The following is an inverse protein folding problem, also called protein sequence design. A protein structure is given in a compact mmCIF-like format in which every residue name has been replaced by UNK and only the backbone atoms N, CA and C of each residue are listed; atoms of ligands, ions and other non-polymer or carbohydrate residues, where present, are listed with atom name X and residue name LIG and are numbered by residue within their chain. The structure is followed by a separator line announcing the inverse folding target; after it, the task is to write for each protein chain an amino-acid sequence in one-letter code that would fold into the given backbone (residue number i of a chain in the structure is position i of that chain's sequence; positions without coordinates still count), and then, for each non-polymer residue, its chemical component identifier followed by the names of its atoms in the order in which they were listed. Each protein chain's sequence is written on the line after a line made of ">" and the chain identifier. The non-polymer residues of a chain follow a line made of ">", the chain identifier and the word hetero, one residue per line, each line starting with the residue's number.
data_IF_883795303745
#
_entry.id   IF_883795303745
#
_cell.length_a   1.000
_cell.length_b   1.000
_cell.length_c   1.000
_cell.angle_alpha   90.00
_cell.angle_beta   90.00
_cell.angle_gamma   90.00
#
_symmetry.space_group_name_H-M   'P 1'
#
loop_
_entity.id
_entity.type
_entity.pdbx_description
1 polymer ?
#
# COMPACT_ATOMS: atom_id res chain seq x y z
N UNK A 1 22.72 -23.02 -7.01
CA UNK A 1 21.28 -23.33 -5.82
C UNK A 1 20.32 -23.63 -6.17
N UNK A 2 19.18 -24.79 -5.77
CA UNK A 2 17.95 -25.40 -5.91
C UNK A 2 17.08 -24.57 -5.23
N UNK A 3 16.45 -23.35 -5.78
CA UNK A 3 15.62 -22.84 -4.78
C UNK A 3 14.47 -23.50 -4.23
N UNK A 4 13.71 -24.74 -4.60
CA UNK A 4 13.09 -25.46 -3.71
C UNK A 4 13.41 -26.05 -2.30
N UNK A 5 14.67 -26.09 -2.12
CA UNK A 5 15.34 -26.59 -0.57
C UNK A 5 15.36 -25.79 -0.15
N UNK A 6 15.18 -24.26 0.03
CA UNK A 6 15.26 -23.22 0.64
C UNK A 6 13.96 -22.70 0.98
N UNK A 7 12.78 -22.69 0.59
CA UNK A 7 11.45 -22.45 0.27
C UNK A 7 10.42 -23.50 0.21
N UNK A 8 9.54 -23.66 1.36
CA UNK A 8 8.47 -24.65 1.55
C UNK A 8 7.53 -23.78 1.13
N UNK A 9 7.14 -22.30 1.02
CA UNK A 9 6.38 -22.50 -0.26
C UNK A 9 6.66 -22.93 -1.83
N UNK A 10 7.57 -22.56 -2.70
CA UNK A 10 8.27 -22.70 -3.61
C UNK A 10 7.77 -24.34 -3.64
N UNK A 11 8.47 -25.11 -2.88
CA UNK A 11 8.40 -26.77 -3.27
C UNK A 11 6.94 -26.49 -2.87
N UNK A 12 5.87 -26.67 -2.31
CA UNK A 12 4.65 -26.60 -2.31
C UNK A 12 4.00 -26.51 -3.24
N UNK A 13 4.44 -25.56 -4.15
CA UNK A 13 3.78 -24.83 -5.17
C UNK A 13 4.21 -25.59 -6.39
N UNK A 14 5.30 -25.70 -6.46
CA UNK A 14 6.02 -26.62 -7.92
C UNK A 14 5.43 -28.00 -7.88
N UNK A 15 5.16 -28.34 -6.29
CA UNK A 15 4.82 -29.91 -6.31
C UNK A 15 3.13 -29.93 -6.88
N UNK A 16 2.33 -29.24 -6.51
CA UNK A 16 1.44 -29.06 -6.96
C UNK A 16 0.65 -28.31 -8.30
N UNK A 17 1.97 -27.60 -8.94
CA UNK A 17 0.91 -26.63 -9.96
C UNK A 17 1.89 -26.77 -11.37
N UNK A 18 3.50 -27.37 -11.05
CA UNK A 18 4.56 -27.25 -12.13
C UNK A 18 5.63 -28.05 -11.55
N UNK A 19 5.36 -28.89 -11.22
CA UNK A 19 5.74 -30.18 -10.90
C UNK A 19 7.41 -30.69 -11.70
N UNK A 20 7.33 -30.88 -12.90
CA UNK A 20 8.40 -30.58 -13.65
C UNK A 20 9.62 -29.19 -14.02
N UNK A 21 8.68 -28.16 -13.12
CA UNK A 21 9.43 -26.86 -13.15
C UNK A 21 9.68 -26.08 -14.46
N UNK A 22 8.91 -26.18 -15.23
CA UNK A 22 9.04 -26.08 -16.86
C UNK A 22 9.01 -24.54 -16.77
N UNK A 23 6.90 -24.12 -15.77
CA UNK A 23 6.83 -22.65 -16.02
C UNK A 23 8.07 -21.94 -15.44
N UNK A 24 8.43 -22.22 -14.20
CA UNK A 24 9.42 -21.83 -13.10
C UNK A 24 10.48 -21.09 -14.09
N UNK A 25 11.03 -22.37 -14.63
CA UNK A 25 12.51 -22.32 -15.28
C UNK A 25 12.87 -21.34 -16.71
N UNK A 26 11.46 -20.94 -17.28
CA UNK A 26 10.86 -20.36 -18.63
C UNK A 26 10.52 -19.19 -18.11
N UNK A 27 9.02 -18.80 -18.08
CA UNK A 27 8.52 -17.37 -17.50
C UNK A 27 8.63 -17.50 -15.87
N UNK A 28 8.33 -17.93 -15.21
CA UNK A 28 9.07 -17.77 -14.27
C UNK A 28 10.17 -16.83 -13.62
N UNK A 29 11.40 -17.56 -14.51
CA UNK A 29 12.47 -16.91 -14.49
C UNK A 29 13.30 -15.42 -14.86
N UNK A 30 11.68 -14.61 -15.57
CA UNK A 30 12.24 -13.55 -15.63
C UNK A 30 11.11 -12.38 -14.83
N UNK A 31 11.87 -11.44 -14.53
CA UNK A 31 10.27 -10.60 -13.83
C UNK A 31 9.78 -10.19 -14.71
N UNK A 32 7.36 -10.05 -14.09
CA UNK A 32 7.09 -9.61 -15.25
C UNK A 32 7.30 -8.14 -15.31
N UNK A 33 6.47 -7.44 -16.42
CA UNK A 33 7.05 -6.52 -17.01
C UNK A 33 5.30 -5.54 -15.90
N UNK A 34 5.27 -4.31 -15.80
CA UNK A 34 3.82 -3.91 -15.00
C UNK A 34 2.61 -4.43 -15.73
N UNK A 35 2.66 -4.25 -17.23
CA UNK A 35 1.26 -4.22 -18.00
C UNK A 35 1.37 -5.70 -17.82
N UNK A 36 2.04 -6.45 -17.66
CA UNK A 36 2.26 -8.06 -18.37
C UNK A 36 0.76 -8.72 -16.88
N UNK A 37 1.65 -8.48 -15.51
CA UNK A 37 0.73 -8.10 -14.29
C UNK A 37 -0.84 -7.52 -14.47
N UNK A 38 -0.93 -6.38 -14.50
CA UNK A 38 -2.02 -5.58 -14.94
C UNK A 38 -2.90 -6.42 -15.77
N UNK A 39 -2.71 -6.68 -16.67
CA UNK A 39 -3.23 -7.45 -17.78
C UNK A 39 -3.46 -8.99 -17.26
N UNK A 40 -3.20 -9.56 -16.43
CA UNK A 40 -3.29 -10.86 -15.95
C UNK A 40 -4.75 -10.58 -15.24
N UNK A 41 -4.58 -9.80 -13.94
CA UNK A 41 -5.25 -9.57 -13.28
C UNK A 41 -6.76 -8.91 -13.50
N UNK A 42 -6.42 -7.79 -14.91
CA UNK A 42 -8.13 -8.09 -15.84
C UNK A 42 -8.93 -8.70 -16.31
N UNK A 43 -8.26 -10.04 -16.54
CA UNK A 43 -8.64 -11.03 -17.03
C UNK A 43 -9.54 -12.18 -15.82
N UNK A 44 -9.48 -11.37 -14.73
CA UNK A 44 -10.21 -12.17 -13.46
C UNK A 44 -11.80 -11.45 -13.51
N UNK A 45 -11.35 -10.05 -14.08
CA UNK A 45 -12.90 -8.58 -13.90
C UNK A 45 -14.23 -9.61 -14.24
N UNK A 46 -14.66 -9.84 -15.14
CA UNK A 46 -15.75 -10.60 -15.78
C UNK A 46 -16.28 -11.88 -15.13
N UNK A 47 -15.52 -12.32 -14.15
CA UNK A 47 -15.92 -13.49 -13.45
C UNK A 47 -16.84 -13.68 -12.86
N UNK A 48 -17.83 -14.72 -12.10
CA UNK A 48 -17.91 -14.69 -10.98
C UNK A 48 -16.96 -14.39 -9.74
N UNK A 49 -17.85 -13.93 -8.04
CA UNK A 49 -17.14 -13.61 -7.38
C UNK A 49 -16.23 -14.35 -6.81
N UNK A 50 -17.05 -16.07 -6.59
CA UNK A 50 -16.49 -17.26 -6.57
C UNK A 50 -14.76 -17.79 -7.26
N UNK A 51 -15.24 -17.78 -8.42
CA UNK A 51 -13.88 -17.50 -9.59
C UNK A 51 -12.83 -16.58 -9.52
N UNK A 52 -13.77 -15.51 -9.63
CA UNK A 52 -12.85 -14.69 -9.37
C UNK A 52 -11.72 -14.38 -8.27
N UNK A 53 -12.31 -15.03 -6.55
CA UNK A 53 -11.55 -14.90 -5.61
C UNK A 53 -10.22 -16.02 -5.86
N UNK A 54 -11.13 -17.09 -6.44
CA UNK A 54 -9.92 -18.71 -6.86
C UNK A 54 -9.00 -17.89 -7.77
N UNK A 55 -9.16 -17.27 -8.81
CA UNK A 55 -8.06 -17.29 -9.52
C UNK A 55 -7.09 -15.59 -9.00
N UNK A 56 -7.99 -15.01 -8.41
CA UNK A 56 -6.69 -13.98 -7.86
C UNK A 56 -5.29 -14.52 -6.98
N UNK A 57 -6.13 -15.95 -5.79
CA UNK A 57 -5.27 -16.32 -5.14
C UNK A 57 -4.59 -17.69 -6.25
N UNK A 58 -4.86 -18.07 -7.24
CA UNK A 58 -3.59 -18.88 -8.16
C UNK A 58 -3.17 -17.84 -8.83
N UNK A 59 -3.10 -16.43 -9.45
CA UNK A 59 -2.46 -15.87 -9.74
C UNK A 59 -1.58 -14.89 -9.17
N UNK A 60 -1.85 -14.72 -7.87
CA UNK A 60 -0.67 -13.83 -6.77
C UNK A 60 -0.01 -15.14 -6.38
N UNK A 61 -0.43 -16.21 -6.44
CA UNK A 61 0.73 -17.83 -5.85
C UNK A 61 1.58 -18.18 -6.80
N UNK A 62 1.29 -17.89 -8.18
CA UNK A 62 2.34 -17.79 -9.13
C UNK A 62 3.32 -16.55 -9.50
N UNK A 63 2.67 -15.89 -9.16
CA UNK A 63 3.89 -14.29 -9.24
C UNK A 63 4.44 -14.49 -8.21
N UNK A 64 4.04 -15.04 -6.86
CA UNK A 64 5.13 -14.88 -5.72
C UNK A 64 5.99 -16.16 -6.26
N UNK A 65 5.50 -16.93 -6.45
CA UNK A 65 6.65 -18.58 -7.10
C UNK A 65 7.49 -18.12 -8.08
N UNK A 66 7.22 -17.49 -9.09
CA UNK A 66 8.58 -16.59 -9.80
C UNK A 66 9.22 -16.22 -9.14
N UNK A 67 8.23 -15.09 -7.89
CA UNK A 67 9.45 -14.03 -7.64
C UNK A 67 10.27 -14.95 -6.39
N UNK A 68 9.72 -15.50 -5.70
CA UNK A 68 11.16 -15.86 -5.20
C UNK A 68 11.69 -17.13 -5.45
N UNK A 69 11.85 -18.09 -6.64
CA UNK A 69 12.52 -18.35 -7.40
C UNK A 69 14.03 -17.51 -8.18
N UNK A 70 13.17 -16.46 -8.92
CA UNK A 70 14.30 -15.40 -9.02
C UNK A 70 15.03 -15.00 -7.96
N UNK A 71 14.82 -14.07 -6.74
CA UNK A 71 15.07 -13.87 -5.27
C UNK A 71 16.49 -14.95 -5.25
N UNK A 72 15.85 -16.41 -4.88
CA UNK A 72 16.69 -17.74 -4.31
C UNK A 72 17.75 -17.37 -5.53
N UNK A 73 17.64 -17.54 -6.96
CA UNK A 73 18.32 -17.76 -8.06
C UNK A 73 19.23 -16.39 -8.02
N UNK A 74 18.96 -15.38 -7.48
CA UNK A 74 19.82 -14.32 -7.87
C UNK A 74 19.99 -14.03 -9.02
N UNK A 75 18.55 -13.75 -9.42
CA UNK A 75 18.04 -13.26 -10.89
C UNK A 75 17.15 -11.78 -10.84
N UNK A 76 16.66 -11.58 -9.68
CA UNK A 76 16.11 -10.20 -9.18
C UNK A 76 17.25 -9.49 -8.62
N UNK A 77 16.98 -7.84 -9.01
CA UNK A 77 17.36 -7.27 -8.01
C UNK A 77 16.79 -6.24 -6.72
N UNK A 78 16.76 -5.99 -5.67
CA UNK A 78 16.18 -5.81 -4.95
C UNK A 78 14.46 -4.51 -5.30
N UNK A 79 15.51 -3.85 -6.24
CA UNK A 79 14.26 -3.01 -7.44
C UNK A 79 12.89 -3.70 -7.59
N UNK A 80 13.84 -4.88 -8.42
CA UNK A 80 12.44 -5.49 -9.01
C UNK A 80 11.71 -6.72 -7.83
N UNK A 81 12.16 -7.00 -6.94
CA UNK A 81 11.35 -7.67 -6.05
C UNK A 81 10.16 -6.98 -5.67
N UNK A 82 10.78 -5.53 -5.15
CA UNK A 82 9.58 -4.33 -4.92
C UNK A 82 8.98 -4.07 -5.81
N UNK A 83 9.31 -3.64 -6.85
CA UNK A 83 8.78 -3.43 -7.77
C UNK A 83 7.59 -4.67 -8.43
N UNK A 84 7.60 -5.63 -8.45
CA UNK A 84 7.04 -7.02 -8.58
C UNK A 84 5.85 -7.09 -8.04
N UNK A 85 6.30 -7.18 -6.18
CA UNK A 85 5.35 -7.10 -5.03
C UNK A 85 4.25 -5.73 -5.46
N UNK A 86 5.02 -4.39 -5.39
CA UNK A 86 3.85 -3.68 -5.77
C UNK A 86 3.33 -3.80 -6.43
N UNK A 87 3.59 -3.90 -7.87
CA UNK A 87 2.59 -3.97 -8.61
C UNK A 87 1.59 -4.81 -8.95
N UNK A 88 1.89 -6.13 -7.86
CA UNK A 88 0.78 -7.37 -7.99
C UNK A 88 0.19 -6.66 -6.66
N UNK A 89 0.49 -6.04 -5.78
CA UNK A 89 -0.57 -5.46 -4.87
C UNK A 89 -1.43 -4.60 -5.85
N UNK A 90 -0.98 -3.42 -6.35
CA UNK A 90 -1.78 -2.85 -7.22
C UNK A 90 -2.63 -2.77 -7.83
N UNK A 91 -2.63 -3.85 -9.17
CA UNK A 91 -3.15 -4.51 -9.85
C UNK A 91 -3.98 -5.89 -9.13
N UNK A 92 -3.94 -5.92 -7.81
CA UNK A 92 -4.78 -6.87 -7.37
C UNK A 92 -6.41 -6.04 -6.88
N UNK A 93 -5.59 -4.65 -5.88
CA UNK A 93 -6.98 -3.73 -6.03
C UNK A 93 -7.59 -3.11 -7.24
N UNK A 94 -6.97 -2.52 -8.27
CA UNK A 94 -7.52 -2.20 -9.45
C UNK A 94 -9.14 -3.24 -9.95
N UNK A 95 -8.30 -4.86 -10.17
CA UNK A 95 -9.48 -5.51 -10.36
C UNK A 95 -9.98 -5.33 -9.60
N UNK A 96 -10.14 -6.09 -8.44
CA UNK A 96 -10.72 -6.15 -7.37
C UNK A 96 -11.63 -5.05 -7.07
N UNK A 97 -11.60 -3.63 -7.12
CA UNK A 97 -12.39 -2.70 -7.26
C UNK A 97 -13.38 -2.46 -8.53
N UNK A 98 -13.00 -2.90 -9.69
CA UNK A 98 -13.35 -2.96 -10.80
C UNK A 98 -14.17 -4.20 -10.92
N UNK A 99 -14.40 -4.98 -10.35
CA UNK A 99 -15.00 -6.43 -10.22
C UNK A 99 -16.16 -6.41 -9.40
N UNK A 100 -15.82 -5.69 -8.22
CA UNK A 100 -17.26 -5.41 -7.11
C UNK A 100 -17.67 -4.12 -7.53
N UNK A 101 -17.26 -3.77 -8.40
CA UNK A 101 -17.93 -2.06 -8.91
C UNK A 101 -19.27 -2.63 -9.92
N UNK A 102 -19.32 -3.57 -10.92
CA UNK A 102 -20.22 -4.13 -11.97
C UNK A 102 -21.11 -4.59 -10.93
N UNK A 103 -20.73 -5.31 -9.91
CA UNK A 103 -21.94 -5.98 -8.78
C UNK A 103 -23.00 -5.17 -8.29
N UNK A 104 -21.69 -3.90 -7.66
CA UNK A 104 -22.54 -3.33 -7.22
C UNK A 104 -23.47 -1.90 -7.76
N UNK A 105 -22.86 -2.14 -8.71
CA UNK A 105 -23.76 -1.01 -9.83
C UNK A 105 -25.21 -1.57 -10.33
N UNK A 106 -25.03 -3.04 -10.15
CA UNK A 106 -26.33 -3.78 -10.82
C UNK A 106 -27.27 -3.94 -10.25
N UNK A 107 -26.90 -3.94 -8.66
CA UNK A 107 -27.95 -4.18 -7.32
C UNK A 107 -28.32 -2.90 -7.24
N UNK A 108 -27.17 -1.32 -7.32
CA UNK A 108 -27.72 -0.34 -6.63
C UNK A 108 -28.25 0.82 -7.81
N UNK A 109 -27.64 0.88 -9.16
CA UNK A 109 -27.40 2.01 -9.79
C UNK A 109 -26.01 2.20 -9.64
N UNK A 110 -25.09 3.06 -10.20
CA UNK A 110 -24.13 3.57 -10.73
C UNK A 110 -24.25 4.95 -9.82
N UNK A 111 -23.60 5.41 -8.68
CA UNK A 111 -23.07 6.67 -8.33
C UNK A 111 -23.31 8.00 -9.06
N UNK A 112 -23.87 9.32 -8.77
CA UNK A 112 -23.86 10.15 -9.50
C UNK A 112 -22.78 10.04 -9.86
N UNK A 113 -21.77 10.23 -9.20
CA UNK A 113 -20.30 10.55 -9.15
C UNK A 113 -19.53 9.33 -8.82
N UNK A 114 -19.05 8.25 -9.88
CA UNK A 114 -18.59 6.88 -9.62
C UNK A 114 -16.79 6.94 -9.19
N UNK A 115 -16.36 8.26 -9.00
CA UNK A 115 -14.61 8.31 -8.87
C UNK A 115 -14.57 8.16 -7.60
N UNK A 116 -13.72 7.45 -7.05
CA UNK A 116 -13.29 6.51 -6.11
C UNK A 116 -11.50 6.36 -6.26
N UNK A 117 -11.18 6.50 -5.21
CA UNK A 117 -9.67 6.39 -5.00
C UNK A 117 -9.26 5.64 -4.19
N UNK A 118 -8.98 4.59 -4.00
CA UNK A 118 -7.52 3.76 -3.01
C UNK A 118 -6.12 4.88 -2.70
N UNK A 119 -6.08 5.24 -1.65
CA UNK A 119 -4.56 5.71 -1.36
C UNK A 119 -3.85 4.84 -0.36
N UNK A 120 -3.15 4.02 -1.15
CA UNK A 120 -1.86 3.61 -1.06
C UNK A 120 -1.38 4.10 0.31
N UNK A 121 -1.09 3.27 1.91
CA UNK A 121 -0.15 3.93 2.76
C UNK A 121 1.13 3.01 2.84
N UNK A 122 1.95 3.49 3.83
CA UNK A 122 3.28 2.84 4.43
C UNK A 122 3.93 2.56 3.35
N UNK A 123 4.48 1.04 3.10
CA UNK A 123 5.49 0.54 2.46
C UNK A 123 4.26 0.11 1.04
N UNK A 124 3.53 0.58 0.82
CA UNK A 124 2.64 0.40 -0.63
C UNK A 124 2.46 1.62 -0.90
N UNK A 125 2.25 2.37 -0.25
CA UNK A 125 2.39 3.97 -0.92
C UNK A 125 3.93 4.60 -1.20
N UNK A 126 4.71 4.02 -0.26
CA UNK A 126 6.12 3.86 -0.77
C UNK A 126 6.78 2.89 -1.43
N UNK A 127 5.91 2.22 -2.44
CA UNK A 127 6.69 1.37 -3.35
C UNK A 127 7.33 0.70 -2.89
N UNK A 128 7.12 -0.56 -1.88
CA UNK A 128 8.20 -0.68 -0.67
C UNK A 128 7.81 -1.75 -0.39
N UNK A 129 6.77 -2.76 -0.91
CA UNK A 129 6.66 -3.64 -0.61
C UNK A 129 7.36 -5.00 -0.84
N UNK A 130 7.36 -6.06 0.40
CA UNK A 130 8.51 -6.86 0.46
C UNK A 130 7.26 -7.94 0.18
N UNK A 131 7.72 -9.41 0.61
CA UNK A 131 6.64 -10.87 0.16
C UNK A 131 6.06 -11.18 1.37
N UNK A 132 5.82 -10.43 2.25
CA UNK A 132 5.00 -11.00 3.34
C UNK A 132 4.12 -9.66 4.06
N UNK A 133 4.38 -8.37 3.47
CA UNK A 133 3.56 -7.12 3.69
C UNK A 133 1.82 -7.06 3.67
N UNK A 134 1.48 -6.48 4.61
CA UNK A 134 -0.05 -6.21 4.61
C UNK A 134 0.12 -5.10 4.04
N UNK A 135 -1.28 -4.71 2.93
CA UNK A 135 -1.43 -3.65 2.17
C UNK A 135 -2.11 -2.46 3.04
N UNK A 136 -1.59 -1.79 3.46
CA UNK A 136 -2.13 -0.38 3.91
C UNK A 136 -2.81 0.34 2.68
N UNK A 137 -4.45 0.95 3.17
CA UNK A 137 -5.05 1.65 2.12
C UNK A 137 -6.17 1.93 3.23
N UNK A 138 -6.60 3.30 2.45
CA UNK A 138 -7.78 4.05 2.67
C UNK A 138 -8.43 4.35 1.56
N UNK A 139 -9.56 4.52 1.48
CA UNK A 139 -10.45 4.50 0.59
C UNK A 139 -10.76 5.81 0.31
N UNK A 140 -10.92 7.19 -0.72
CA UNK A 140 -11.77 8.23 -0.79
C UNK A 140 -12.37 8.57 -2.64
N UNK A 141 -14.06 8.78 -1.98
CA UNK A 141 -14.49 9.24 -2.99
C UNK A 141 -15.22 10.59 -2.96
N UNK A 142 -15.65 11.21 -4.21
CA UNK A 142 -15.61 12.71 -4.52
C UNK A 142 -16.25 13.24 -4.08
N UNK A 143 -17.93 13.04 -3.44
CA UNK A 143 -18.69 14.04 -3.17
C UNK A 143 -19.95 12.96 -2.99
N UNK A 144 -20.66 13.59 -1.64
CA UNK A 144 -21.59 12.92 -1.01
C UNK A 144 -23.08 12.99 -2.39
N UNK A 145 -24.08 11.99 -2.44
CA UNK A 145 -25.23 11.97 -3.14
C UNK A 145 -25.76 10.80 -3.07
N UNK A 146 -26.44 10.07 -4.29
CA UNK A 146 -26.95 8.84 -3.90
C UNK A 146 -26.99 8.41 -4.89
N UNK A 147 -27.30 7.01 -5.19
CA UNK A 147 -27.37 5.71 -6.41
C UNK A 147 -28.47 6.16 -7.55
N UNK A 148 -28.43 5.94 -8.60
CA UNK A 148 -29.42 6.10 -10.04
C UNK A 148 -30.39 4.89 -9.79
N UNK A 149 -30.44 4.29 -8.80
CA UNK A 149 -31.10 2.44 -9.00
C UNK A 149 -32.02 2.07 -8.64
N UNK A 150 -32.84 1.06 -8.61
CA UNK A 150 -33.76 0.68 -8.16
C UNK A 150 -33.82 0.71 -6.55
N UNK A 151 -33.03 0.27 -6.26
CA UNK A 151 -31.88 -0.05 -4.64
C UNK A 151 -31.41 1.70 -4.78
N UNK A 152 -31.83 2.50 -4.11
CA UNK A 152 -31.24 3.89 -4.13
C UNK A 152 -30.61 3.79 -2.94
N UNK A 153 -28.90 3.99 -2.64
CA UNK A 153 -28.23 4.29 -1.34
C UNK A 153 -27.48 5.54 -1.62
N UNK A 154 -27.14 5.86 -0.43
CA UNK A 154 -26.28 7.17 -0.26
C UNK A 154 -24.75 6.64 -0.76
N UNK A 155 -23.90 7.71 -1.45
CA UNK A 155 -22.67 7.02 -1.61
C UNK A 155 -21.67 6.63 -0.81
N UNK A 156 -21.72 6.90 0.03
CA UNK A 156 -21.40 6.33 1.84
C UNK A 156 -21.44 5.11 2.32
N UNK A 157 -22.63 4.53 2.19
CA UNK A 157 -23.10 2.73 2.15
C UNK A 157 -22.30 2.15 0.84
N UNK A 158 -23.09 2.49 -0.60
CA UNK A 158 -22.20 2.36 -1.46
C UNK A 158 -20.15 2.23 -1.60
N UNK A 159 -19.67 3.05 -1.28
CA UNK A 159 -18.64 3.18 -1.49
C UNK A 159 -18.15 2.36 -0.22
N UNK A 160 -18.67 2.38 1.02
CA UNK A 160 -18.41 1.30 2.30
C UNK A 160 -18.69 0.49 1.82
N UNK A 161 -19.55 -0.67 1.26
CA UNK A 161 -19.77 -1.96 1.17
C UNK A 161 -18.68 -1.93 -0.03
N UNK A 162 -18.44 -1.50 -0.94
CA UNK A 162 -17.19 -1.41 -2.29
C UNK A 162 -16.39 -1.60 -1.68
N UNK A 163 -15.72 -0.92 -0.63
CA UNK A 163 -14.45 -1.01 -0.09
C UNK A 163 -14.50 -2.78 1.06
N UNK A 164 -15.37 -2.70 1.43
CA UNK A 164 -15.93 -4.27 2.66
C UNK A 164 -15.73 -5.59 1.11
N UNK A 165 -16.00 -5.61 0.25
CA UNK A 165 -16.23 -6.64 -0.26
C UNK A 165 -14.79 -6.81 -1.21
N UNK A 166 -14.24 -5.58 -1.98
CA UNK A 166 -12.69 -5.84 -2.81
C UNK A 166 -11.68 -5.92 -0.70
N UNK A 167 -11.95 -5.75 0.09
CA UNK A 167 -10.98 -6.21 1.16
C UNK A 167 -11.18 -7.26 1.32
N UNK A 168 -12.57 -7.75 1.64
CA UNK A 168 -12.77 -9.65 1.59
C UNK A 168 -12.17 -10.08 0.59
N UNK A 169 -11.89 -10.10 -0.71
CA UNK A 169 -12.17 -10.65 -1.70
C UNK A 169 -10.26 -10.87 -1.61
N UNK A 170 -9.84 -9.98 -1.14
CA UNK A 170 -8.09 -9.57 -0.57
C UNK A 170 -7.82 -10.81 0.13
N UNK A 171 -8.38 -10.49 1.53
CA UNK A 171 -8.07 -10.80 2.59
C UNK A 171 -8.41 -12.15 3.31
N UNK A 172 -9.38 -12.93 2.55
CA UNK A 172 -10.38 -13.85 3.31
C UNK A 172 -9.33 -15.00 3.14
N UNK A 173 -8.87 -15.77 3.76
CA UNK A 173 -8.18 -17.12 4.00
C UNK A 173 -8.89 -18.04 3.28
N UNK A 174 -8.90 -18.69 2.10
CA UNK A 174 -9.46 -20.01 1.14
C UNK A 174 -8.56 -20.94 1.20
N UNK A 175 -9.10 -22.08 1.14
CA UNK A 175 -7.72 -23.31 0.46
C UNK A 175 -6.83 -23.28 -0.38
N UNK A 176 -6.99 -21.86 -0.85
CA UNK A 176 -6.04 -21.22 -1.85
C UNK A 176 -4.94 -20.66 -1.52
N UNK A 177 -5.30 -20.31 -0.04
CA UNK A 177 -4.60 -18.81 0.84
C UNK A 177 -5.36 -17.54 0.43
N UNK A 178 -4.41 -16.50 0.44
CA UNK A 178 -5.21 -15.07 0.24
C UNK A 178 -4.36 -14.44 -1.14
N UNK A 179 -4.96 -13.23 -0.92
CA UNK A 179 -4.29 -12.31 -1.92
C UNK A 179 -3.12 -11.39 -1.31
N UNK A 180 -3.54 -10.85 -0.70
CA UNK A 180 -3.04 -9.63 0.71
C UNK A 180 -4.14 -9.34 2.21
N UNK A 181 -3.37 -9.14 2.87
CA UNK A 181 -4.13 -8.92 4.33
C UNK A 181 -4.51 -7.12 3.61
N UNK A 182 -5.23 -6.67 3.95
CA UNK A 182 -5.84 -5.38 3.70
C UNK A 182 -5.94 -5.01 5.06
N UNK A 183 -5.15 -3.79 5.51
CA UNK A 183 -5.14 -2.84 6.74
C UNK A 183 -6.01 -1.59 6.63
N UNK A 184 -6.35 -1.35 6.89
CA UNK A 184 -7.41 0.12 7.22
C UNK A 184 -7.18 0.82 7.76
N UNK A 185 -6.63 0.66 9.22
CA UNK A 185 -6.27 1.86 10.23
C UNK A 185 -5.66 2.96 10.05
N UNK A 186 -5.42 3.29 8.75
CA UNK A 186 -5.00 4.48 8.77
C UNK A 186 -5.46 5.57 8.29
N UNK A 187 -6.86 5.17 8.04
CA UNK A 187 -7.68 6.40 7.78
C UNK A 187 -8.12 7.17 8.59
N UNK A 188 -8.59 8.35 8.26
CA UNK A 188 -9.24 9.43 9.21
C UNK A 188 -9.80 8.30 10.37
N UNK A 189 -10.15 9.09 11.54
CA UNK A 189 -10.94 8.32 12.54
C UNK A 189 -10.64 6.90 12.67
N UNK A 190 -9.46 6.34 12.48
CA UNK A 190 -8.86 5.08 12.42
C UNK A 190 -9.79 3.81 12.00
N UNK A 191 -9.63 3.24 13.18
CA UNK A 191 -11.07 2.15 13.41
C UNK A 191 -12.23 2.09 13.12
N UNK A 192 -12.62 3.57 14.14
CA UNK A 192 -13.88 3.74 14.36
C UNK A 192 -14.10 5.14 12.89
N UNK A 193 -12.99 4.99 11.79
CA UNK A 193 -14.00 5.91 10.51
C UNK A 193 -14.37 5.10 9.60
N UNK A 194 -15.82 5.65 8.87
CA UNK A 194 -15.76 5.10 7.31
C UNK A 194 -15.22 4.77 6.84
N UNK A 195 -15.32 3.52 6.34
CA UNK A 195 -14.05 2.62 5.32
C UNK A 195 -13.97 3.61 3.92
N UNK A 196 -14.95 4.49 3.53
CA UNK A 196 -14.62 5.20 2.39
C UNK A 196 -15.51 6.56 2.92
N UNK A 197 -14.43 7.71 2.84
CA UNK A 197 -14.81 9.13 3.13
C UNK A 197 -14.93 10.16 1.88
N UNK A 198 -16.30 11.15 1.92
CA UNK A 198 -16.09 11.89 1.28
C UNK A 198 -14.54 12.91 0.97
N UNK A 199 -14.27 13.54 -0.22
CA UNK A 199 -12.97 14.29 -0.44
C UNK A 199 -13.31 15.32 0.62
N UNK A 200 -14.55 16.18 1.29
CA UNK A 200 -14.49 17.38 2.16
C UNK A 200 -14.34 16.88 3.51
N UNK A 201 -15.08 15.82 3.87
CA UNK A 201 -14.85 14.99 5.12
C UNK A 201 -13.67 14.88 5.05
N UNK A 202 -13.00 14.17 4.41
CA UNK A 202 -11.14 13.81 4.34
C UNK A 202 -10.36 15.25 4.37
N UNK A 203 -11.02 16.11 4.25
CA UNK A 203 -9.91 17.67 4.20
C UNK A 203 -10.25 18.64 5.27
N UNK A 204 -11.50 18.52 6.15
CA UNK A 204 -12.05 18.78 7.04
C UNK A 204 -11.16 17.99 8.41
N UNK A 205 -11.02 16.91 8.23
CA UNK A 205 -10.46 16.28 8.76
C UNK A 205 -8.93 16.40 9.12
N UNK A 206 -8.46 16.72 8.36
CA UNK A 206 -7.13 16.93 8.49
C UNK A 206 -6.60 18.32 8.52
N UNK A 207 -7.37 19.09 8.34
CA UNK A 207 -7.45 20.36 8.91
C UNK A 207 -8.08 20.35 10.49
N UNK A 208 -8.73 19.91 11.02
CA UNK A 208 -8.91 20.19 12.17
C UNK A 208 -8.79 19.73 13.32
N UNK A 209 -8.49 18.12 13.14
CA UNK A 209 -8.74 16.41 14.06
C UNK A 209 -7.34 15.79 13.38
N UNK A 210 -6.54 16.34 12.65
CA UNK A 210 -5.03 15.64 12.09
C UNK A 210 -4.14 15.58 13.16
N UNK A 211 -3.58 14.46 13.32
CA UNK A 211 -2.60 14.07 14.35
C UNK A 211 -1.23 14.52 13.90
N UNK A 212 -0.31 14.25 14.86
CA UNK A 212 0.99 14.67 14.40
C UNK A 212 1.79 13.46 13.70
N UNK A 213 1.37 12.54 14.53
CA UNK A 213 1.88 10.95 13.84
C UNK A 213 0.90 10.39 11.94
N UNK A 214 -0.38 11.46 11.73
CA UNK A 214 -0.51 11.16 10.69
C UNK A 214 -0.06 11.90 9.26
N UNK A 215 0.67 12.53 9.81
CA UNK A 215 1.65 13.38 8.82
C UNK A 215 2.77 12.43 8.32
N UNK A 216 3.23 11.27 9.00
CA UNK A 216 4.39 10.63 8.89
C UNK A 216 3.80 9.43 7.97
N UNK A 217 2.49 9.25 8.45
CA UNK A 217 1.66 8.10 7.40
C UNK A 217 1.29 8.62 6.22
N UNK A 218 0.75 9.82 5.79
CA UNK A 218 0.82 10.47 4.49
C UNK A 218 1.93 10.94 3.95
N UNK A 219 2.77 10.83 4.19
CA UNK A 219 4.24 10.91 3.90
C UNK A 219 4.01 10.27 2.56
N UNK A 220 3.70 8.75 2.72
CA UNK A 220 3.76 7.95 1.73
C UNK A 220 2.74 7.16 1.38
N UNK A 221 2.16 8.19 1.05
CA UNK A 221 0.57 8.10 0.93
C UNK A 221 0.65 8.35 -1.01
N UNK A 222 -0.21 7.37 -1.34
CA UNK A 222 -0.35 7.30 -2.89
C UNK A 222 -1.64 6.94 -3.54
N UNK A 223 -1.98 7.38 -5.08
CA UNK A 223 -3.25 6.43 -5.43
C UNK A 223 -2.82 5.52 -5.65
N UNK A 224 -3.15 4.76 -5.76
CA UNK A 224 -2.86 2.86 -5.89
C UNK A 224 -3.68 1.83 -6.67
N UNK A 225 -5.13 2.88 -6.25
CA UNK A 225 -6.42 1.91 -7.40
C UNK A 225 -7.42 2.79 -7.52
N UNK A 226 -8.06 2.68 -8.49
CA UNK A 226 -9.73 3.65 -9.25
C UNK A 226 -9.04 4.82 -9.50
N UNK A 227 -9.40 6.34 -8.97
CA UNK A 227 -9.33 7.22 -10.21
C UNK A 227 -8.24 8.31 -9.17
N UNK A 228 -6.92 7.95 -9.92
CA UNK A 228 -6.07 8.21 -9.19
C UNK A 228 -5.76 9.84 -9.33
N UNK A 229 -6.43 10.60 -10.11
CA UNK A 229 -6.52 12.17 -10.29
C UNK A 229 -7.34 13.00 -9.10
N UNK A 230 -8.39 12.11 -9.30
CA UNK A 230 -9.13 12.29 -7.54
C UNK A 230 -8.01 12.36 -6.18
N UNK A 231 -6.91 11.52 -5.94
CA UNK A 231 -6.58 10.72 -5.02
C UNK A 231 -5.18 11.94 -5.29
N UNK A 232 -4.82 12.10 -6.22
CA UNK A 232 -3.42 13.56 -6.59
C UNK A 232 -3.87 14.59 -5.81
N UNK A 233 -5.29 14.68 -6.28
CA UNK A 233 -5.51 16.27 -6.22
C UNK A 233 -5.90 16.40 -4.39
N UNK A 234 -6.40 15.39 -3.73
CA UNK A 234 -6.36 15.26 -2.63
C UNK A 234 -5.54 15.56 -2.14
N UNK A 235 -4.51 15.01 -2.52
CA UNK A 235 -3.09 14.92 -1.77
C UNK A 235 -2.34 15.99 -1.95
N UNK A 236 -2.85 16.62 -2.72
CA UNK A 236 -2.14 18.11 -3.27
C UNK A 236 -3.08 19.21 -2.25
N UNK A 237 -3.82 18.95 -1.97
CA UNK A 237 -4.56 20.03 -0.56
C UNK A 237 -4.61 19.60 0.47
N UNK A 238 -4.25 18.38 0.72
CA UNK A 238 -3.61 17.95 1.93
C UNK A 238 -1.77 18.67 2.11
N UNK A 239 -1.25 18.72 1.21
CA UNK A 239 0.43 19.13 1.76
C UNK A 239 0.37 20.30 2.41
N UNK A 240 -0.17 21.53 3.04
CA UNK A 240 0.18 22.14 3.52
C UNK A 240 -0.13 21.64 5.78
N UNK A 241 -0.91 20.60 5.47
CA UNK A 241 -1.14 19.66 6.40
C UNK A 241 0.23 18.51 6.87
N UNK A 242 0.68 17.96 5.65
CA UNK A 242 1.79 16.99 6.06
C UNK A 242 2.75 17.76 5.99
N UNK A 243 3.46 18.53 5.26
CA UNK A 243 4.70 19.82 4.94
C UNK A 243 4.54 21.40 5.50
N UNK A 244 4.76 21.21 6.58
CA UNK A 244 4.81 22.72 7.40
C UNK A 244 5.81 23.60 6.39
N UNK A 245 5.20 24.63 6.29
CA UNK A 245 5.93 25.44 5.63
C UNK A 245 6.69 26.61 6.97
N UNK A 246 6.21 26.46 7.49
CA UNK A 246 7.17 27.22 9.01
C UNK A 246 6.63 26.19 10.20
N UNK A 247 7.86 26.07 11.16
CA UNK A 247 7.98 25.39 11.98
C UNK A 247 8.14 25.66 13.01
N UNK A 248 7.65 25.45 14.43
CA UNK A 248 7.53 25.98 15.72
C UNK A 248 8.54 25.07 16.70
N UNK A 249 8.96 25.21 18.00
CA UNK A 249 9.42 24.25 18.61
C UNK A 249 8.57 23.00 19.03
N UNK A 250 6.91 23.29 19.07
CA UNK A 250 6.25 22.51 19.33
C UNK A 250 6.30 21.26 18.09
N UNK A 251 6.96 21.25 17.10
CA UNK A 251 7.33 20.69 15.97
C UNK A 251 8.22 19.06 16.68
N UNK A 252 9.46 19.65 17.22
CA UNK A 252 10.14 19.30 17.80
C UNK A 252 10.21 18.00 18.94
N UNK A 253 9.36 19.14 19.73
CA UNK A 253 8.87 17.88 20.81
C UNK A 253 7.71 17.14 20.36
N UNK A 254 6.86 16.86 19.48
CA UNK A 254 5.92 16.32 18.89
C UNK A 254 6.84 15.06 18.37
N UNK A 255 7.83 15.40 17.50
CA UNK A 255 8.65 14.12 16.89
C UNK A 255 9.56 13.33 18.03
N UNK A 256 9.91 14.60 19.13
CA UNK A 256 10.41 13.23 20.32
C UNK A 256 9.56 12.24 20.86
N UNK A 257 8.42 13.33 20.90
CA UNK A 257 7.12 12.02 21.74
C UNK A 257 6.90 10.83 20.92
N UNK A 258 6.87 11.60 19.43
CA UNK A 258 6.11 9.87 18.62
C UNK A 258 7.60 8.74 19.18
N UNK A 259 8.83 9.42 19.09
CA UNK A 259 10.12 8.93 18.88
C UNK A 259 10.02 7.63 19.93
N UNK A 260 10.03 8.55 21.28
CA UNK A 260 10.11 7.86 22.79
C UNK A 260 8.81 7.04 22.68
N UNK A 261 7.57 7.17 22.24
CA UNK A 261 6.07 5.99 21.61
C UNK A 261 6.82 5.06 21.32
N UNK A 262 7.13 5.03 20.45
CA UNK A 262 7.60 3.63 19.80
C UNK A 262 8.38 2.76 20.27
N UNK A 263 9.79 3.40 21.00
CA UNK A 263 10.68 2.91 21.61
C UNK A 263 9.96 2.05 23.14
N UNK A 264 8.92 2.99 23.78
CA UNK A 264 8.86 2.06 24.50
C UNK A 264 8.12 1.11 24.52
N UNK A 265 6.95 0.83 23.34
CA UNK A 265 6.23 -0.04 23.12
C UNK A 265 7.01 -1.13 22.70
N UNK A 266 8.05 -0.93 21.81
CA UNK A 266 9.12 -1.78 21.71
C UNK A 266 10.03 -2.76 22.57
N UNK A 267 10.25 -1.94 23.69
CA UNK A 267 10.62 -2.63 24.96
C UNK A 267 9.46 -3.20 25.80
N UNK A 268 8.37 -2.52 25.96
CA UNK A 268 7.31 -3.52 26.51
C UNK A 268 7.28 -4.73 25.96
N UNK A 269 7.43 -5.10 24.51
CA UNK A 269 6.80 -5.96 23.86
C UNK A 269 8.51 -7.15 23.95
N UNK A 270 9.59 -6.86 24.29
CA UNK A 270 10.48 -7.67 24.23
C UNK A 270 11.35 -7.77 22.69
N UNK A 271 10.92 -6.74 21.85
CA UNK A 271 11.56 -6.94 20.71
C UNK A 271 13.05 -6.18 19.97
N UNK A 272 13.55 -5.56 21.25
CA UNK A 272 14.80 -5.04 20.56
C UNK A 272 15.53 -5.46 20.10
N UNK A 273 15.93 -6.89 19.13
CA UNK A 273 16.81 -7.65 18.81
C UNK A 273 15.90 -7.85 17.23
N UNK A 274 14.51 -7.40 17.30
CA UNK A 274 13.83 -7.39 15.90
C UNK A 274 14.33 -6.62 14.58
N UNK A 275 14.34 -7.02 13.62
CA UNK A 275 15.18 -6.59 12.35
C UNK A 275 14.10 -5.20 11.94
N UNK A 276 12.95 -5.44 11.86
CA UNK A 276 11.47 -4.13 12.05
C UNK A 276 11.70 -2.70 13.00
N UNK A 277 11.27 -3.70 14.08
CA UNK A 277 11.22 -2.70 15.26
C UNK A 277 12.13 -2.42 16.20
N UNK A 278 13.37 -3.40 16.22
CA UNK A 278 14.24 -3.38 17.47
C UNK A 278 15.29 -2.13 17.23
N UNK A 279 16.20 -1.42 17.75
CA UNK A 279 17.27 -0.71 17.74
C UNK A 279 17.97 -0.56 16.54
N UNK A 280 17.95 0.51 15.55
CA UNK A 280 18.67 0.42 14.32
C UNK A 280 18.15 -0.58 13.26
N UNK A 281 16.63 -0.50 13.84
CA UNK A 281 15.29 -1.43 12.57
C UNK A 281 15.24 -0.62 11.47
N UNK A 282 14.65 -1.43 10.65
CA UNK A 282 13.94 -0.76 9.63
C UNK A 282 12.90 0.84 9.73
N UNK A 283 12.17 0.23 10.80
CA UNK A 283 11.47 1.82 11.55
C UNK A 283 12.14 2.59 11.90
N UNK A 284 13.21 2.60 12.60
CA UNK A 284 13.97 3.89 13.41
C UNK A 284 14.70 4.32 11.96
N UNK A 285 15.03 3.55 11.09
CA UNK A 285 15.99 4.03 9.56
C UNK A 285 14.66 5.07 8.87
N UNK A 286 13.64 4.33 8.84
CA UNK A 286 12.52 5.22 8.12
C UNK A 286 12.21 6.49 8.58
N UNK A 287 11.91 6.45 10.14
CA UNK A 287 11.67 7.26 11.00
C UNK A 287 12.74 8.32 11.21
N UNK A 288 13.78 8.24 10.57
CA UNK A 288 14.97 8.88 10.46
C UNK A 288 14.48 9.99 9.27
N UNK A 289 14.66 9.79 8.19
CA UNK A 289 14.52 9.85 6.97
C UNK A 289 13.19 10.55 7.39
N UNK A 290 12.11 10.28 7.77
CA UNK A 290 11.22 10.55 7.73
C UNK A 290 10.74 11.76 8.17
N UNK A 291 11.50 12.06 9.57
CA UNK A 291 11.12 13.09 10.46
C UNK A 291 12.14 14.36 9.46
N UNK A 292 12.95 13.76 8.91
CA UNK A 292 13.68 15.55 8.02
C UNK A 292 12.77 15.54 6.70
N UNK A 293 11.71 14.60 6.44
CA UNK A 293 11.14 14.96 5.47
C UNK A 293 9.78 16.00 6.13
N UNK A 294 9.18 15.63 6.97
CA UNK A 294 8.16 16.92 7.99
C UNK A 294 9.27 17.96 7.96
N UNK A 295 10.24 18.34 8.61
CA UNK A 295 11.07 19.08 9.04
C UNK A 295 11.65 19.77 7.61
N UNK A 296 11.78 19.40 6.70
CA UNK A 296 12.29 20.18 5.08
C UNK A 296 11.34 20.06 4.03
N UNK A 297 11.01 19.55 3.70
CA UNK A 297 9.70 19.24 3.01
C UNK A 297 8.70 20.34 2.62
N UNK A 298 8.57 21.32 3.57
CA UNK A 298 8.22 22.31 3.73
C UNK A 298 8.46 23.50 2.73
N UNK A 299 9.71 23.29 2.81
CA UNK A 299 10.46 24.33 2.12
C UNK A 299 11.51 23.74 0.64
N UNK A 300 11.66 22.77 1.14
CA UNK A 300 12.67 21.82 0.12
C UNK A 300 11.55 20.88 -1.01
N UNK A 301 11.03 21.03 -1.44
CA UNK A 301 9.94 20.54 -2.76
C UNK A 301 10.26 19.30 -3.14
N UNK A 302 11.82 18.75 -3.20
CA UNK A 302 12.87 17.67 -3.46
C UNK A 302 12.63 16.56 -2.72
N UNK A 303 11.87 17.14 -1.31
CA UNK A 303 11.85 16.22 -0.01
C UNK A 303 9.69 15.58 -0.33
N UNK A 304 9.76 16.25 -0.98
CA UNK A 304 7.89 15.56 -1.31
C UNK A 304 7.91 14.18 -2.18
N UNK A 305 8.72 13.08 -1.27
CA UNK A 305 8.65 12.13 -2.30
C UNK A 305 7.92 11.01 -1.50
N UNK A 306 7.62 10.23 -2.23
CA UNK A 306 7.22 8.82 -1.22
C UNK A 306 8.08 7.74 -0.71
N UNK A 307 8.56 7.15 -1.92
CA UNK A 307 9.84 6.59 -1.64
C UNK A 307 11.38 6.68 -0.83
N UNK A 308 11.31 5.87 0.19
CA UNK A 308 12.43 5.85 1.08
C UNK A 308 13.78 6.41 0.22
N UNK A 309 14.23 5.30 -0.75
CA UNK A 309 15.38 5.73 -1.32
C UNK A 309 15.46 6.93 -1.59
N UNK A 310 14.36 7.35 -2.71
CA UNK A 310 14.27 8.68 -3.26
C UNK A 310 14.49 9.75 -2.34
N UNK A 311 13.99 9.61 -0.99
CA UNK A 311 13.86 10.73 0.50
C UNK A 311 15.26 11.03 0.94
N UNK A 312 15.82 9.45 0.85
CA UNK A 312 17.60 9.56 1.46
C UNK A 312 17.71 10.37 0.42
N UNK A 313 18.37 9.81 -1.26
CA UNK A 313 18.79 10.56 -2.21
C UNK A 313 18.55 11.97 -2.11
N UNK A 314 17.42 12.62 -2.02
CA UNK A 314 17.35 13.80 -1.76
C UNK A 314 17.59 14.47 -0.99
N UNK A 315 17.85 14.10 0.60
CA UNK A 315 18.14 14.37 1.95
C UNK A 315 20.01 14.35 1.45
N UNK A 316 20.31 14.04 1.23
CA UNK A 316 21.70 13.95 0.90
C UNK A 316 22.49 14.67 -0.19
N UNK A 317 21.41 14.91 -1.69
CA UNK A 317 21.53 15.84 -2.59
C UNK A 317 21.13 17.33 -2.18
N UNK A 318 20.40 17.56 -0.71
CA UNK A 318 20.23 18.91 -0.60
C UNK A 318 20.95 18.85 1.11
N UNK A 319 22.28 18.00 0.81
CA UNK A 319 23.56 18.21 2.39
C UNK A 319 22.37 18.70 3.72
N UNK A 320 21.41 17.36 3.92
CA UNK A 320 20.71 17.45 5.20
C UNK A 320 21.35 16.39 5.72
N UNK A 321 21.97 15.27 5.09
CA UNK A 321 22.33 14.17 5.46
C UNK A 321 23.89 14.19 4.45
N UNK A 322 25.00 13.94 5.58
CA UNK A 322 26.26 13.63 4.83
C UNK A 322 26.28 12.30 3.56
N UNK A 323 27.13 12.58 2.66
CA UNK A 323 27.59 11.13 1.57
C UNK A 323 27.49 9.97 2.47
N UNK A 324 27.81 10.22 3.59
CA UNK A 324 29.04 8.90 4.63
C UNK A 324 27.46 8.26 5.17
N UNK A 325 26.94 9.29 6.22
CA UNK A 325 25.80 9.14 6.54
C UNK A 325 24.11 8.50 5.94
N UNK A 326 24.41 8.99 4.76
CA UNK A 326 23.45 8.39 3.44
C UNK A 326 23.87 7.12 2.65
N UNK A 327 25.17 6.97 3.13
CA UNK A 327 25.30 5.36 2.64
C UNK A 327 25.48 4.13 3.67
N UNK A 328 25.41 4.47 4.28
CA UNK A 328 25.72 3.90 5.67
C UNK A 328 23.78 3.15 6.22
N UNK A 329 23.07 4.20 6.03
CA UNK A 329 21.31 4.15 6.09
C UNK A 329 20.78 3.25 4.35
#
# INVERSE_FOLDING_TARGET
>A
MHPTEYSQFLKRWTEKFDPEQIWLKEAGSTAPTESAIRQDWQKNVPLSTPEFDHQARILRNQTQAGLIYRLLSGLDTFEDTVRVTTQMAESALDASLAHHRVILDSAFGAPSNPALTILGMGKLGGRELNLSSDIDIFCVFAEDGETSGPRVRDHGDYFTRLTQQLAKSLDALTVDGFVARVDQRLRPWGSAGQLAIPVVACEDYYEVHGREWERFALLKARPVAGDRDLGTNLLYSLKPFMYRKYLDFGVFESIRDLKSKIETEVRRNGRDQNVKVGRGGIREIEFIVQSMQLLRGGQIPTLQVTGFLEALSALVDESILTADDGRQL
#
